data_IF_040115019207
#
_entry.id   IF_040115019207
#
_cell.length_a   1.000
_cell.length_b   1.000
_cell.length_c   1.000
_cell.angle_alpha   90.00
_cell.angle_beta   90.00
_cell.angle_gamma   90.00
#
_symmetry.space_group_name_H-M   'P 1'
#
loop_
_entity.id
_entity.type
_entity.pdbx_description
1 polymer ?
#
# COMPACT_ATOMS: atom_id res chain seq x y z
N UNK A 1 -20.76 14.31 -3.52
CA UNK A 1 -20.46 15.51 -3.92
C UNK A 1 -19.54 15.80 -5.29
N UNK A 2 -20.11 16.62 -6.21
CA UNK A 2 -18.99 17.07 -7.84
C UNK A 2 -18.72 18.04 -7.79
N UNK A 3 -17.34 18.63 -7.82
CA UNK A 3 -16.91 19.80 -7.75
C UNK A 3 -16.55 19.79 -9.35
N UNK A 4 -17.06 20.92 -10.52
CA UNK A 4 -16.33 21.48 -11.35
C UNK A 4 -14.78 21.62 -11.18
N UNK A 5 -13.98 21.32 -11.88
CA UNK A 5 -12.58 22.61 -12.26
C UNK A 5 -12.36 22.44 -13.70
N UNK A 6 -11.60 23.17 -13.70
CA UNK A 6 -10.55 23.71 -14.92
C UNK A 6 -9.60 22.96 -15.54
N UNK A 7 -9.21 22.20 -16.41
CA UNK A 7 -7.86 21.26 -16.07
C UNK A 7 -7.69 21.25 -17.61
N UNK A 8 -6.07 21.69 -17.97
CA UNK A 8 -6.23 21.74 -19.18
C UNK A 8 -4.97 20.29 -19.63
N UNK A 9 -5.11 19.46 -20.70
CA UNK A 9 -5.03 18.21 -20.89
C UNK A 9 -4.29 18.38 -22.07
N UNK A 10 -2.94 17.61 -22.21
CA UNK A 10 -2.58 17.67 -23.45
C UNK A 10 -3.37 16.65 -24.60
N UNK A 11 -3.61 17.48 -26.39
CA UNK A 11 -4.29 16.73 -26.54
C UNK A 11 -4.16 15.24 -27.36
N UNK A 12 -3.10 14.73 -26.89
CA UNK A 12 -2.54 13.40 -26.98
C UNK A 12 -3.65 12.41 -26.01
N UNK A 13 -3.99 13.35 -24.40
CA UNK A 13 -5.03 12.64 -23.56
C UNK A 13 -6.28 12.58 -23.89
N UNK A 14 -6.65 13.72 -24.78
CA UNK A 14 -8.24 14.22 -25.29
C UNK A 14 -8.67 12.77 -26.20
N UNK A 15 -7.33 13.00 -26.94
CA UNK A 15 -7.60 11.92 -28.32
C UNK A 15 -8.28 10.33 -27.69
N UNK A 16 -7.21 10.03 -26.53
CA UNK A 16 -7.57 8.70 -25.85
C UNK A 16 -9.17 8.60 -25.33
N UNK A 17 -9.18 9.74 -24.63
CA UNK A 17 -10.59 10.32 -23.94
C UNK A 17 -11.58 10.15 -24.57
N UNK A 18 -11.58 10.69 -25.52
CA UNK A 18 -12.78 10.50 -26.97
C UNK A 18 -12.93 9.20 -27.52
N UNK A 19 -11.55 8.28 -27.38
CA UNK A 19 -12.11 7.12 -27.88
C UNK A 19 -12.61 6.27 -26.87
N UNK A 20 -12.99 6.47 -26.04
CA UNK A 20 -12.65 5.70 -25.08
C UNK A 20 -14.21 5.97 -23.99
N UNK A 21 -14.18 7.02 -23.79
CA UNK A 21 -15.27 8.11 -23.00
C UNK A 21 -17.14 8.42 -24.10
N UNK A 22 -18.08 7.85 -23.91
CA UNK A 22 -19.11 8.32 -24.46
C UNK A 22 -19.13 9.64 -24.58
N UNK A 23 -20.45 10.22 -25.18
CA UNK A 23 -19.97 11.90 -25.07
C UNK A 23 -21.22 12.24 -23.96
N UNK A 24 -20.79 12.71 -22.37
CA UNK A 24 -21.01 12.90 -21.16
C UNK A 24 -20.33 12.15 -20.31
N UNK A 25 -19.48 11.06 -20.74
CA UNK A 25 -18.82 9.93 -19.48
C UNK A 25 -17.33 10.95 -19.41
N UNK A 26 -17.24 11.78 -19.70
CA UNK A 26 -15.81 12.18 -19.51
C UNK A 26 -15.13 12.43 -18.21
N UNK A 27 -15.63 13.12 -17.75
CA UNK A 27 -15.60 13.51 -16.31
C UNK A 27 -15.65 12.07 -14.92
N UNK A 28 -16.45 11.35 -15.86
CA UNK A 28 -16.57 9.98 -14.94
C UNK A 28 -15.36 8.95 -15.00
N UNK A 29 -14.96 9.06 -16.26
CA UNK A 29 -14.18 8.37 -16.89
C UNK A 29 -12.47 9.03 -16.29
N UNK A 30 -12.47 10.18 -16.30
CA UNK A 30 -11.44 10.93 -15.43
C UNK A 30 -10.96 10.96 -13.61
N UNK A 31 -12.03 11.05 -13.23
CA UNK A 31 -12.33 10.32 -12.11
C UNK A 31 -12.08 9.21 -11.92
N UNK A 32 -12.04 7.83 -12.53
CA UNK A 32 -12.14 6.84 -12.33
C UNK A 32 -11.00 6.45 -12.60
N UNK A 33 -10.04 7.08 -13.58
CA UNK A 33 -8.44 6.93 -13.93
C UNK A 33 -7.71 7.66 -13.07
N UNK A 34 -7.99 8.75 -12.48
CA UNK A 34 -7.22 9.35 -11.20
C UNK A 34 -7.21 8.23 -10.19
N UNK A 35 -8.77 8.19 -9.80
CA UNK A 35 -8.90 6.80 -8.01
C UNK A 35 -8.01 5.58 -8.67
N UNK A 36 -7.69 5.21 -10.08
CA UNK A 36 -7.16 4.10 -10.02
C UNK A 36 -5.39 4.42 -10.09
N UNK A 37 -4.95 5.30 -10.48
CA UNK A 37 -3.88 5.91 -10.63
C UNK A 37 -3.23 6.15 -9.27
N UNK A 38 -4.02 6.88 -8.05
CA UNK A 38 -3.67 6.84 -6.81
C UNK A 38 -3.65 5.22 -6.34
N UNK A 39 -4.39 4.40 -6.35
CA UNK A 39 -4.27 3.49 -6.01
C UNK A 39 -3.21 2.03 -6.10
N UNK A 40 -3.02 2.60 -7.19
CA UNK A 40 -2.05 1.54 -8.13
C UNK A 40 -0.54 1.98 -7.63
N UNK A 41 -0.25 3.50 -7.03
CA UNK A 41 0.80 4.35 -6.95
C UNK A 41 1.04 3.88 -5.43
N UNK A 42 -0.02 4.19 -4.42
CA UNK A 42 0.06 3.84 -3.10
C UNK A 42 0.47 2.30 -2.47
N UNK A 43 0.01 1.75 -3.44
CA UNK A 43 0.79 0.45 -3.05
C UNK A 43 2.37 0.07 -3.37
N UNK A 44 2.71 0.85 -4.37
CA UNK A 44 4.65 0.89 -4.57
C UNK A 44 4.87 1.75 -3.73
N UNK A 45 4.73 2.99 -3.39
CA UNK A 45 5.18 4.05 -2.65
C UNK A 45 4.76 3.29 -1.08
N UNK A 46 3.85 2.45 -0.29
CA UNK A 46 4.05 1.92 0.94
C UNK A 46 5.08 0.82 0.68
N UNK A 47 4.97 0.38 -0.39
CA UNK A 47 6.00 -0.98 -0.19
C UNK A 47 7.52 -0.28 0.06
N UNK A 48 8.13 0.57 -0.97
CA UNK A 48 9.19 1.46 -0.78
C UNK A 48 9.22 2.06 0.43
N UNK A 49 8.39 2.79 0.91
CA UNK A 49 8.50 3.11 2.35
C UNK A 49 8.61 2.21 3.60
N UNK A 50 7.55 1.01 3.83
CA UNK A 50 8.22 -0.28 4.68
C UNK A 50 9.54 -0.69 4.29
N UNK A 51 9.98 -0.58 3.06
CA UNK A 51 11.37 -1.11 2.72
C UNK A 51 12.16 -0.70 3.49
N UNK A 52 12.41 1.01 3.25
CA UNK A 52 13.14 2.23 3.75
C UNK A 52 12.99 1.85 5.44
N UNK A 53 11.88 1.97 5.89
CA UNK A 53 11.84 1.94 7.58
C UNK A 53 12.55 0.80 7.88
N UNK A 54 12.22 -0.62 6.98
CA UNK A 54 12.65 -1.94 8.32
C UNK A 54 14.33 -1.82 7.92
N UNK A 55 14.79 -1.23 6.48
CA UNK A 55 16.71 -0.58 6.70
C UNK A 55 16.53 -0.07 7.80
N UNK A 56 16.39 1.09 7.66
CA UNK A 56 16.66 2.15 8.77
C UNK A 56 16.57 1.76 9.91
N UNK A 57 15.31 0.74 10.65
CA UNK A 57 15.63 -0.04 11.65
C UNK A 57 15.83 -0.84 12.52
N UNK A 58 16.71 -1.53 10.96
CA UNK A 58 16.67 -3.28 10.92
C UNK A 58 17.71 -3.21 12.56
N UNK A 59 18.93 -2.18 12.52
CA UNK A 59 19.81 -2.83 13.90
C UNK A 59 19.17 -2.11 15.06
N UNK A 60 18.17 -1.59 15.18
CA UNK A 60 17.31 -1.47 16.56
C UNK A 60 16.45 -2.89 16.85
N UNK A 61 16.00 -3.63 15.63
CA UNK A 61 14.79 -4.60 15.67
C UNK A 61 15.91 -5.82 15.87
N UNK A 62 16.82 -6.05 15.32
CA UNK A 62 17.58 -6.66 15.37
C UNK A 62 17.88 -6.87 17.13
N UNK A 63 18.52 -6.03 17.85
CA UNK A 63 18.73 -5.59 19.12
C UNK A 63 17.31 -6.15 19.83
N UNK A 64 16.00 -5.52 19.34
CA UNK A 64 14.88 -5.91 20.46
C UNK A 64 14.57 -7.78 20.33
N UNK A 65 14.98 -7.91 19.00
CA UNK A 65 14.59 -9.06 18.61
C UNK A 65 15.38 -10.20 19.89
N UNK A 66 16.77 -9.70 19.68
CA UNK A 66 18.45 -10.29 21.07
C UNK A 66 17.27 -10.29 22.19
N UNK A 67 17.13 -9.19 22.61
CA UNK A 67 16.52 -8.77 24.09
C UNK A 67 15.86 -9.73 24.25
N UNK A 68 15.10 -9.72 23.59
CA UNK A 68 13.30 -10.79 24.35
C UNK A 68 13.54 -12.29 23.58
N UNK A 69 14.52 -12.91 22.83
CA UNK A 69 14.48 -14.06 22.30
C UNK A 69 14.47 -15.27 23.50
N UNK A 70 14.99 -14.97 24.98
CA UNK A 70 14.93 -16.06 25.77
C UNK A 70 13.49 -16.41 26.38
N UNK A 71 13.20 -15.25 26.63
CA UNK A 71 11.19 -15.34 26.75
C UNK A 71 10.79 -16.05 26.04
N UNK A 72 10.69 -15.36 24.83
CA UNK A 72 10.16 -16.21 23.81
C UNK A 72 10.32 -17.87 23.96
N UNK A 73 11.55 -18.21 23.73
CA UNK A 73 11.85 -19.64 23.85
C UNK A 73 11.09 -20.23 25.00
N UNK A 74 11.22 -19.33 26.57
CA UNK A 74 10.52 -20.56 27.48
C UNK A 74 9.43 -20.36 26.77
N UNK A 75 8.29 -19.42 26.91
CA UNK A 75 7.21 -19.25 26.80
C UNK A 75 6.89 -20.47 25.29
N UNK A 76 7.33 -20.61 23.95
CA UNK A 76 7.19 -21.55 23.22
C UNK A 76 7.46 -23.04 23.66
N UNK A 77 8.40 -23.29 24.43
CA UNK A 77 8.53 -24.54 24.84
C UNK A 77 7.46 -25.09 26.17
N UNK A 78 6.84 -23.67 26.86
CA UNK A 78 5.72 -24.51 27.48
C UNK A 78 4.67 -24.65 27.23
N UNK A 79 4.36 -23.86 26.12
CA UNK A 79 2.79 -24.07 25.17
C UNK A 79 3.07 -25.59 24.68
N UNK A 80 4.34 -25.79 24.32
CA UNK A 80 4.53 -27.35 23.47
C UNK A 80 4.33 -28.15 24.63
N UNK A 81 4.41 -28.13 25.86
CA UNK A 81 4.25 -29.26 27.02
C UNK A 81 2.81 -28.84 26.74
N UNK A 82 2.38 -27.90 27.14
CA UNK A 82 0.97 -27.53 27.54
C UNK A 82 0.01 -28.63 26.78
N UNK A 83 0.57 -28.38 24.88
CA UNK A 83 -0.27 -29.21 24.14
C UNK A 83 -0.33 -30.69 24.39
N UNK A 84 0.97 -30.90 24.47
CA UNK A 84 1.22 -32.83 24.97
C UNK A 84 0.45 -33.49 26.14
N UNK A 85 0.17 -32.76 26.98
CA UNK A 85 -0.51 -32.62 28.14
C UNK A 85 -2.33 -32.96 27.89
N UNK A 86 -2.47 -32.65 26.99
CA UNK A 86 -4.26 -32.92 26.57
C UNK A 86 -4.81 -33.72 25.47
#
# INVERSE_FOLDING_TARGET
>A
MSKRINVMLPESTLAVLDRVARKGDRSRFISKAVLHYVKARSKENLRERLKEEALANAERDLRMAVEWFPLEEEAWQNAGVSRRRK
#
